data_IF_446902792458
#
_entry.id   IF_446902792458
#
_cell.length_a   1.000
_cell.length_b   1.000
_cell.length_c   1.000
_cell.angle_alpha   90.00
_cell.angle_beta   90.00
_cell.angle_gamma   90.00
#
_symmetry.space_group_name_H-M   'P 1'
#
loop_
_entity.id
_entity.type
_entity.pdbx_description
1 polymer ?
#
# COMPACT_ATOMS: atom_id res chain seq x y z
N UNK A 1 -20.91 -7.17 -6.91
CA UNK A 1 -21.07 -5.63 -7.40
C UNK A 1 -19.22 -4.64 -7.72
N UNK A 2 -18.98 -4.79 -6.69
CA UNK A 2 -17.11 -3.85 -7.24
C UNK A 2 -16.55 -5.02 -8.69
N UNK A 3 -16.43 -6.06 -8.95
CA UNK A 3 -16.09 -6.91 -9.32
C UNK A 3 -16.94 -6.64 -11.39
N UNK A 4 -18.04 -6.33 -11.16
CA UNK A 4 -19.41 -5.98 -11.90
C UNK A 4 -18.79 -4.12 -12.39
N UNK A 5 -18.45 -3.49 -11.75
CA UNK A 5 -18.34 -1.81 -11.67
C UNK A 5 -16.91 -2.41 -12.40
N UNK A 6 -15.99 -2.76 -12.22
CA UNK A 6 -14.57 -2.79 -12.73
C UNK A 6 -14.75 -3.59 -13.94
N UNK A 7 -15.54 -4.59 -14.34
CA UNK A 7 -15.93 -5.54 -15.58
C UNK A 7 -16.67 -4.42 -16.75
N UNK A 8 -17.56 -3.68 -16.29
CA UNK A 8 -18.66 -3.28 -17.12
C UNK A 8 -20.03 -4.15 -16.81
N UNK A 9 -19.62 -5.36 -16.44
CA UNK A 9 -20.87 -6.22 -16.58
C UNK A 9 -20.78 -7.29 -15.47
N UNK A 10 -22.19 -7.84 -15.20
CA UNK A 10 -22.15 -9.51 -13.94
C UNK A 10 -21.07 -10.12 -13.78
N UNK A 11 -20.77 -10.41 -12.61
CA UNK A 11 -20.39 -11.60 -12.84
C UNK A 11 -21.01 -13.02 -12.90
N UNK A 12 -21.03 -13.67 -13.50
CA UNK A 12 -21.89 -14.94 -13.60
C UNK A 12 -21.81 -16.15 -13.03
N UNK A 13 -22.16 -16.75 -11.95
CA UNK A 13 -22.10 -17.35 -11.15
C UNK A 13 -23.57 -18.67 -10.83
N UNK A 14 -23.39 -19.87 -10.41
CA UNK A 14 -24.24 -20.49 -9.82
C UNK A 14 -24.13 -21.22 -8.43
N UNK A 15 -25.63 -21.20 -7.85
CA UNK A 15 -25.45 -21.90 -6.62
C UNK A 15 -25.05 -23.17 -6.27
N UNK A 16 -24.30 -23.75 -5.56
CA UNK A 16 -24.27 -24.52 -5.01
C UNK A 16 -25.27 -25.11 -4.19
N UNK A 17 -24.81 -26.30 -4.35
CA UNK A 17 -26.49 -27.77 -3.73
C UNK A 17 -25.68 -27.98 -2.46
N UNK A 18 -24.07 -27.62 -2.13
CA UNK A 18 -23.71 -28.42 -0.96
C UNK A 18 -23.16 -26.76 0.04
N UNK A 19 -22.99 -25.98 -0.42
CA UNK A 19 -23.04 -24.58 0.79
C UNK A 19 -24.16 -23.73 0.37
N UNK A 20 -25.14 -23.83 -0.56
CA UNK A 20 -25.49 -22.63 -0.79
C UNK A 20 -25.44 -21.90 -1.31
N UNK A 21 -24.14 -21.30 -1.63
CA UNK A 21 -22.99 -20.25 -1.96
C UNK A 21 -23.29 -19.72 -3.50
N UNK A 22 -22.94 -18.45 -3.85
CA UNK A 22 -23.25 -18.43 -5.51
C UNK A 22 -21.72 -18.62 -5.86
N UNK A 23 -21.08 -19.27 -6.23
CA UNK A 23 -20.11 -19.72 -7.26
C UNK A 23 -19.31 -19.06 -8.14
N UNK A 24 -18.39 -19.08 -8.56
CA UNK A 24 -18.23 -17.70 -10.36
C UNK A 24 -18.06 -18.87 -11.37
N UNK A 25 -19.06 -18.83 -12.52
CA UNK A 25 -19.17 -19.91 -13.11
C UNK A 25 -17.75 -20.06 -13.91
N UNK A 26 -17.11 -19.62 -14.27
CA UNK A 26 -16.19 -19.46 -14.56
C UNK A 26 -14.25 -19.62 -14.07
N UNK A 27 -14.79 -20.09 -12.86
CA UNK A 27 -13.54 -19.91 -11.90
C UNK A 27 -12.58 -21.67 -12.32
N UNK A 28 -11.62 -21.74 -12.74
CA UNK A 28 -11.07 -22.74 -12.75
C UNK A 28 -11.02 -24.08 -11.80
N UNK A 29 -10.78 -23.50 -10.70
CA UNK A 29 -11.15 -24.82 -9.52
C UNK A 29 -11.73 -23.94 -8.52
N UNK A 30 -13.08 -24.95 -7.69
CA UNK A 30 -13.45 -24.19 -6.72
C UNK A 30 -13.73 -25.39 -5.74
N UNK A 31 -13.04 -24.98 -4.22
CA UNK A 31 -13.26 -26.14 -3.32
C UNK A 31 -14.79 -26.10 -2.07
N UNK A 32 -15.83 -26.47 -2.40
CA UNK A 32 -16.95 -26.34 -1.48
C UNK A 32 -17.19 -27.30 -0.59
N UNK A 33 -17.47 -26.75 0.68
CA UNK A 33 -17.96 -27.63 1.83
C UNK A 33 -18.16 -26.56 2.93
N UNK A 34 -17.77 -26.93 4.32
CA UNK A 34 -17.72 -26.19 5.68
C UNK A 34 -16.83 -26.09 6.30
N UNK A 35 -16.66 -25.33 7.40
CA UNK A 35 -15.87 -24.83 8.64
C UNK A 35 -16.06 -25.29 9.60
N UNK A 36 -16.00 -26.03 10.32
CA UNK A 36 -16.25 -26.62 11.78
C UNK A 36 -15.62 -25.24 12.92
N UNK A 37 -15.89 -24.47 13.45
CA UNK A 37 -15.18 -23.80 14.41
C UNK A 37 -14.63 -23.87 15.62
N UNK A 38 -14.61 -25.44 15.89
CA UNK A 38 -14.03 -26.55 16.87
C UNK A 38 -13.22 -27.24 16.01
N UNK A 39 -13.22 -27.77 14.84
CA UNK A 39 -11.79 -28.21 14.32
C UNK A 39 -10.80 -27.32 14.22
N UNK A 40 -9.40 -27.30 14.71
CA UNK A 40 -8.58 -26.56 14.55
C UNK A 40 -7.38 -27.49 14.32
N UNK A 41 -6.61 -27.20 13.03
CA UNK A 41 -5.52 -27.97 13.27
C UNK A 41 -4.31 -26.82 13.40
N UNK A 42 -2.71 -27.26 13.48
CA UNK A 42 -1.26 -26.54 12.80
C UNK A 42 -1.76 -26.00 11.61
N UNK A 43 -1.03 -24.87 11.18
CA UNK A 43 -0.45 -24.26 10.24
C UNK A 43 0.51 -23.50 10.20
N UNK A 44 1.27 -23.40 9.40
CA UNK A 44 2.34 -22.69 9.33
C UNK A 44 3.98 -23.65 9.51
N UNK A 45 4.88 -23.03 9.51
CA UNK A 45 5.20 -21.93 9.70
C UNK A 45 5.23 -21.24 8.32
N UNK A 46 4.60 -20.42 8.03
CA UNK A 46 4.73 -19.68 6.58
C UNK A 46 5.64 -18.28 6.43
N UNK A 47 6.01 -18.27 5.30
CA UNK A 47 6.70 -17.13 4.37
C UNK A 47 6.07 -16.06 4.35
N UNK A 48 5.53 -15.26 5.01
CA UNK A 48 4.47 -13.49 4.83
C UNK A 48 4.49 -12.68 4.00
N UNK A 49 4.06 -11.96 3.62
CA UNK A 49 4.28 -10.60 3.22
C UNK A 49 5.45 -9.44 3.80
N UNK A 50 5.58 -9.86 5.20
CA UNK A 50 6.66 -8.77 5.19
C UNK A 50 8.15 -9.41 4.90
N UNK A 51 7.97 -10.68 4.36
CA UNK A 51 9.68 -11.40 3.89
C UNK A 51 10.04 -12.38 5.12
N UNK A 52 9.71 -12.38 6.32
CA UNK A 52 9.87 -12.95 7.33
C UNK A 52 8.92 -14.25 7.78
N UNK A 53 9.31 -15.44 8.34
CA UNK A 53 8.00 -16.53 8.36
C UNK A 53 7.42 -16.11 9.67
N UNK A 54 5.95 -16.23 9.64
CA UNK A 54 5.30 -16.42 10.90
C UNK A 54 5.73 -17.17 11.58
N UNK A 55 5.93 -16.80 12.57
CA UNK A 55 6.52 -17.17 13.91
C UNK A 55 6.32 -17.01 15.05
N UNK A 56 5.68 -17.47 16.02
CA UNK A 56 5.86 -18.46 17.29
C UNK A 56 6.75 -19.51 16.65
N UNK A 57 7.59 -19.21 17.28
CA UNK A 57 8.32 -21.01 17.29
C UNK A 57 8.22 -21.45 18.85
N UNK A 58 6.65 -22.02 18.39
CA UNK A 58 6.18 -23.02 19.28
C UNK A 58 4.57 -23.15 19.69
N UNK A 59 3.72 -21.85 19.32
CA UNK A 59 2.49 -22.41 19.32
C UNK A 59 1.42 -21.27 18.52
N UNK A 60 1.57 -21.56 17.34
CA UNK A 60 1.19 -20.84 15.92
C UNK A 60 -0.34 -21.52 16.38
N UNK A 61 -1.68 -19.82 16.67
CA UNK A 61 -2.87 -20.81 16.75
C UNK A 61 -3.67 -21.30 16.10
N UNK A 62 -4.00 -22.24 16.04
CA UNK A 62 -4.67 -23.04 15.58
C UNK A 62 -5.81 -22.99 14.53
N UNK A 63 -5.25 -23.27 13.06
CA UNK A 63 -6.57 -22.52 12.22
C UNK A 63 -7.75 -23.36 11.98
N UNK A 64 -8.86 -23.05 11.60
CA UNK A 64 -10.16 -23.79 11.32
C UNK A 64 -10.06 -24.70 10.50
N UNK A 65 -10.55 -25.72 9.91
CA UNK A 65 -10.71 -26.39 8.62
C UNK A 65 -11.20 -26.10 7.60
N UNK A 66 -10.99 -26.14 6.59
CA UNK A 66 -11.95 -26.11 5.32
C UNK A 66 -12.22 -28.03 5.12
N UNK A 67 -13.41 -28.34 5.53
CA UNK A 67 -14.18 -29.55 5.24
C UNK A 67 -14.60 -29.84 3.52
N UNK A 68 -13.72 -30.26 2.26
CA UNK A 68 -14.20 -29.78 1.26
C UNK A 68 -14.83 -31.15 1.44
N UNK A 69 -16.41 -30.67 0.50
CA UNK A 69 -17.30 -31.58 0.34
C UNK A 69 -17.04 -32.10 -1.31
N UNK A 70 -16.70 -31.19 -1.82
CA UNK A 70 -16.87 -30.78 -3.59
C UNK A 70 -15.88 -30.41 -4.13
N UNK A 71 -15.21 -30.97 -5.03
CA UNK A 71 -14.15 -29.81 -6.10
C UNK A 71 -14.70 -30.21 -7.17
N UNK A 72 -15.14 -28.56 -7.93
CA UNK A 72 -15.56 -27.95 -9.26
C UNK A 72 -14.71 -27.83 -9.68
N UNK A 73 -14.22 -28.23 -11.19
CA UNK A 73 -13.14 -27.82 -11.71
C UNK A 73 -13.41 -28.09 -13.44
N UNK A 74 -12.67 -27.03 -13.91
CA UNK A 74 -12.68 -26.96 -15.54
C UNK A 74 -11.89 -28.15 -16.02
N UNK A 75 -12.29 -28.99 -17.23
CA UNK A 75 -11.33 -30.47 -17.84
C UNK A 75 -9.91 -29.96 -17.75
N UNK A 76 -9.81 -29.01 -18.14
CA UNK A 76 -7.83 -28.77 -17.98
C UNK A 76 -7.71 -27.64 -16.99
N UNK A 77 -7.66 -27.73 -15.77
CA UNK A 77 -7.90 -26.70 -15.12
C UNK A 77 -6.62 -25.82 -14.87
N UNK A 78 -6.20 -24.47 -14.95
CA UNK A 78 -4.93 -23.62 -14.64
C UNK A 78 -5.12 -23.97 -13.36
N UNK A 79 -3.75 -23.76 -12.37
CA UNK A 79 -3.19 -23.85 -10.83
C UNK A 79 -2.80 -22.66 -10.74
N UNK A 80 -4.04 -21.49 -10.36
CA UNK A 80 -3.55 -19.94 -10.37
C UNK A 80 -2.93 -20.15 -8.75
N UNK A 81 -1.51 -19.75 -8.29
CA UNK A 81 -0.68 -19.69 -7.06
C UNK A 81 -0.02 -18.16 -7.44
N UNK A 82 0.05 -18.25 -5.98
CA UNK A 82 1.09 -16.77 -5.47
C UNK A 82 2.29 -16.81 -4.73
N UNK A 83 3.60 -16.42 -4.47
CA UNK A 83 4.74 -16.97 -3.39
C UNK A 83 4.55 -15.61 -3.02
N UNK A 84 4.39 -15.66 -1.95
CA UNK A 84 4.47 -14.54 -0.59
C UNK A 84 5.91 -14.65 -0.35
N UNK A 85 6.59 -13.52 0.17
CA UNK A 85 7.81 -13.97 1.04
C UNK A 85 7.96 -11.70 0.57
N UNK A 86 9.48 -11.73 0.71
CA UNK A 86 10.30 -10.47 0.59
C UNK A 86 9.73 -9.76 -0.54
N UNK A 87 9.37 -8.56 -0.43
CA UNK A 87 8.91 -7.77 -1.30
C UNK A 87 10.11 -7.85 -2.49
N UNK A 88 9.84 -7.48 -3.52
CA UNK A 88 8.46 -7.27 -4.61
C UNK A 88 7.82 -8.26 -4.66
N UNK A 89 6.70 -9.42 -4.97
CA UNK A 89 6.06 -9.78 -5.14
C UNK A 89 4.62 -9.64 -6.11
N UNK A 90 3.98 -10.40 -6.76
CA UNK A 90 2.45 -10.07 -7.15
C UNK A 90 1.72 -9.89 -5.92
N UNK A 91 2.11 -9.89 -4.98
CA UNK A 91 0.88 -9.69 -2.97
C UNK A 91 1.48 -8.47 -3.35
N UNK A 92 2.72 -7.88 -3.48
CA UNK A 92 2.79 -6.42 -3.14
C UNK A 92 2.65 -5.78 -4.03
N UNK A 93 2.66 -5.99 -5.18
CA UNK A 93 1.65 -4.92 -6.16
C UNK A 93 0.43 -4.68 -6.11
N UNK A 94 -0.09 -5.60 -5.80
CA UNK A 94 -1.56 -5.67 -5.66
C UNK A 94 -2.04 -5.37 -4.29
N UNK A 95 -1.39 -5.34 -3.37
CA UNK A 95 -2.05 -4.45 -2.20
C UNK A 95 -1.26 -2.95 -2.42
N UNK A 96 -0.04 -2.62 -3.11
CA UNK A 96 0.40 -1.02 -3.61
C UNK A 96 -0.68 -0.49 -4.37
N UNK A 97 -1.27 -1.24 -5.27
CA UNK A 97 -2.38 -0.79 -6.04
C UNK A 97 -3.71 -0.16 -5.78
N UNK A 98 -3.91 -0.83 -4.05
CA UNK A 98 -5.38 -1.31 -4.00
C UNK A 98 -5.30 0.08 -2.97
N UNK A 99 -4.04 -0.47 -2.09
CA UNK A 99 -3.77 0.69 -0.59
C UNK A 99 -3.58 2.51 -1.23
N UNK A 100 -2.79 2.21 -2.39
CA UNK A 100 -2.68 3.62 -3.13
C UNK A 100 -4.12 4.36 -3.44
N UNK A 101 -4.59 3.91 -4.10
CA UNK A 101 -6.39 4.18 -4.47
C UNK A 101 -6.92 4.07 -2.70
N UNK A 102 -7.36 3.38 -2.34
CA UNK A 102 -7.78 3.80 -0.90
C UNK A 102 -7.42 4.75 -0.24
N UNK A 103 -5.84 4.79 0.28
CA UNK A 103 -5.61 5.98 0.76
C UNK A 103 -5.72 7.74 0.62
N UNK A 104 -5.61 7.51 -0.96
CA UNK A 104 -6.19 8.31 -1.88
C UNK A 104 -8.03 8.88 -1.29
N UNK A 105 -8.24 7.97 -1.77
CA UNK A 105 -10.37 7.89 -1.05
C UNK A 105 -10.49 8.44 0.14
N UNK A 106 -9.80 7.76 0.97
CA UNK A 106 -9.63 8.16 2.53
C UNK A 106 -9.36 10.06 2.62
N UNK A 107 -8.35 9.89 1.97
CA UNK A 107 -8.06 11.17 2.25
C UNK A 107 -9.17 12.28 1.85
N UNK A 108 -9.43 12.30 0.39
CA UNK A 108 -10.83 12.81 -0.27
C UNK A 108 -12.09 12.49 0.38
N UNK A 109 -12.10 11.55 1.48
CA UNK A 109 -13.42 11.34 2.10
C UNK A 109 -12.97 12.09 3.73
N UNK A 110 -12.01 12.65 4.20
CA UNK A 110 -11.81 13.27 5.18
C UNK A 110 -11.79 15.28 5.34
N UNK A 111 -12.11 15.34 3.21
CA UNK A 111 -12.15 16.56 2.95
C UNK A 111 -10.69 17.08 3.27
N UNK A 112 -9.58 16.65 3.08
CA UNK A 112 -8.28 17.13 2.89
C UNK A 112 -7.64 17.58 1.70
N UNK A 113 -7.80 18.78 1.32
CA UNK A 113 -7.57 19.81 -0.20
C UNK A 113 -5.84 19.36 -0.28
N UNK A 114 -6.12 19.66 -1.90
CA UNK A 114 -4.82 20.26 -2.06
C UNK A 114 -3.93 18.87 -2.65
N UNK A 115 -4.03 17.23 -2.25
CA UNK A 115 -3.66 16.18 -2.71
C UNK A 115 -3.14 16.29 -4.08
N UNK A 116 -2.17 15.91 -4.57
CA UNK A 116 -1.64 15.43 -5.89
C UNK A 116 -1.52 14.05 -6.43
N UNK A 117 -0.42 13.34 -5.35
CA UNK A 117 -0.45 12.15 -5.61
C UNK A 117 -0.17 11.27 -4.66
N UNK A 118 -0.63 10.03 -4.16
CA UNK A 118 -0.36 9.19 -3.16
C UNK A 118 0.07 7.76 -3.77
N UNK A 119 1.32 7.27 -2.93
CA UNK A 119 1.71 6.03 -3.07
C UNK A 119 2.06 5.50 -1.89
N UNK A 120 2.19 4.26 -1.74
CA UNK A 120 2.47 3.02 -1.13
C UNK A 120 3.32 2.12 -1.74
N UNK A 121 4.38 2.32 -1.70
CA UNK A 121 5.69 1.55 -2.56
C UNK A 121 5.43 -0.05 -2.05
N UNK A 122 5.56 -0.73 -3.15
CA UNK A 122 5.61 -2.07 -3.15
C UNK A 122 6.78 -2.44 -2.29
N UNK A 123 7.73 -1.78 -2.63
CA UNK A 123 9.36 -2.16 -1.65
C UNK A 123 8.74 -1.63 -0.27
N UNK A 124 7.89 -1.46 0.33
CA UNK A 124 7.66 -1.17 1.73
C UNK A 124 6.04 -2.21 2.24
N UNK A 125 6.36 -3.60 1.51
CA UNK A 125 5.09 -4.37 1.31
C UNK A 125 4.06 -3.55 0.46
N UNK A 126 3.46 -2.40 -0.09
CA UNK A 126 2.74 -1.87 -0.18
C UNK A 126 1.71 -1.34 0.84
N UNK A 127 1.71 -1.27 2.32
CA UNK A 127 1.48 -0.75 3.57
C UNK A 127 1.74 -0.46 4.39
N UNK A 128 3.15 -0.53 4.57
CA UNK A 128 4.00 0.14 5.49
C UNK A 128 4.78 1.75 5.45
N UNK A 129 4.96 2.17 4.52
CA UNK A 129 5.24 3.48 4.18
C UNK A 129 4.14 3.83 3.30
N UNK A 130 3.80 5.09 3.45
CA UNK A 130 3.15 6.17 2.67
C UNK A 130 3.63 7.26 2.07
N UNK A 131 3.35 7.83 0.94
CA UNK A 131 4.14 9.22 0.11
C UNK A 131 3.06 9.99 -0.17
N UNK A 132 3.19 11.31 0.00
CA UNK A 132 1.47 11.94 -0.39
C UNK A 132 2.37 13.02 -0.91
N UNK A 133 2.21 13.65 -1.95
CA UNK A 133 2.46 15.18 -2.56
C UNK A 133 1.44 15.85 -2.64
N UNK A 134 1.37 16.95 -1.86
CA UNK A 134 0.49 18.23 -1.72
C UNK A 134 0.70 19.26 -2.29
N UNK A 135 -0.66 20.16 -2.59
CA UNK A 135 -0.12 21.72 -2.86
C UNK A 135 -0.04 22.24 -0.87
N UNK A 136 0.33 22.45 -0.75
CA UNK A 136 0.61 23.41 0.76
C UNK A 136 -0.21 24.54 0.38
N UNK A 137 -0.94 24.66 1.28
CA UNK A 137 -2.43 26.03 1.14
C UNK A 137 -2.43 26.76 2.50
N UNK A 138 -1.90 26.50 3.46
CA UNK A 138 -1.59 27.06 4.64
C UNK A 138 -0.73 26.72 5.57
N UNK A 139 -0.39 27.03 6.67
CA UNK A 139 0.98 27.01 7.64
C UNK A 139 0.41 25.53 8.57
N UNK A 140 1.14 24.40 8.31
CA UNK A 140 1.22 23.11 9.06
C UNK A 140 0.29 22.34 8.08
N UNK A 141 -0.23 22.15 6.99
CA UNK A 141 -0.71 21.50 5.57
C UNK A 141 -0.38 20.39 5.65
N UNK A 142 1.30 20.59 5.36
CA UNK A 142 1.88 19.21 5.16
C UNK A 142 1.90 18.09 6.66
N UNK A 143 1.67 19.01 7.65
CA UNK A 143 1.31 18.09 8.78
C UNK A 143 0.06 17.44 9.03
N UNK A 144 -0.88 18.30 8.65
CA UNK A 144 -2.55 18.02 8.52
C UNK A 144 -2.84 16.97 7.57
N UNK A 145 -2.32 16.77 6.67
CA UNK A 145 -2.02 15.68 5.48
C UNK A 145 -1.46 14.13 6.32
N UNK A 146 -0.22 14.32 6.70
CA UNK A 146 0.34 13.42 7.16
C UNK A 146 -0.31 12.72 8.40
N UNK A 147 -0.86 13.42 9.40
CA UNK A 147 -1.99 13.16 10.38
C UNK A 147 -3.33 12.22 10.01
N UNK A 148 -3.88 13.29 9.33
CA UNK A 148 -4.84 12.80 8.43
C UNK A 148 -4.62 11.36 7.76
N UNK A 149 -3.87 11.03 6.94
CA UNK A 149 -3.01 9.87 6.46
C UNK A 149 -3.11 8.74 7.71
N UNK A 150 -2.19 8.89 8.78
CA UNK A 150 -2.27 8.00 9.29
C UNK A 150 -3.46 7.63 10.36
N UNK A 151 -4.62 8.56 10.19
CA UNK A 151 -5.70 8.22 10.94
C UNK A 151 -6.98 8.01 9.86
N UNK A 152 -6.62 7.63 8.83
CA UNK A 152 -7.75 6.69 7.78
C UNK A 152 -8.21 5.54 7.96
N UNK A 153 -8.89 4.68 7.19
CA UNK A 153 -9.23 3.26 7.52
C UNK A 153 -7.59 2.78 6.81
N UNK A 154 -7.42 3.49 5.44
CA UNK A 154 -6.10 2.76 5.22
C UNK A 154 -4.84 2.55 5.80
N UNK A 155 -4.34 3.83 6.67
CA UNK A 155 -3.67 4.02 7.02
C UNK A 155 -3.43 3.78 8.83
N UNK A 156 -4.67 3.64 9.26
CA UNK A 156 -4.51 3.47 10.84
C UNK A 156 -3.76 2.22 11.12
N UNK A 157 -4.22 1.45 10.23
CA UNK A 157 -3.55 -0.34 10.35
C UNK A 157 -2.39 -0.45 9.98
N UNK A 158 -1.29 -0.51 10.82
CA UNK A 158 0.39 -1.38 10.38
C UNK A 158 0.66 0.04 9.43
N UNK A 159 0.07 0.98 8.53
CA UNK A 159 1.41 1.74 8.17
C UNK A 159 2.53 2.21 9.11
N UNK A 160 3.50 2.62 9.16
CA UNK A 160 4.35 2.85 10.18
C UNK A 160 4.91 4.36 9.44
N UNK A 161 5.26 4.54 8.44
CA UNK A 161 5.98 6.12 7.92
C UNK A 161 4.66 6.51 7.12
N UNK A 162 4.69 8.21 6.97
CA UNK A 162 4.37 9.00 5.89
C UNK A 162 4.85 9.92 5.47
N UNK A 163 5.79 9.82 4.28
CA UNK A 163 6.16 11.14 3.79
C UNK A 163 5.72 11.93 3.27
N UNK A 164 5.99 13.14 3.24
CA UNK A 164 5.09 14.35 2.90
C UNK A 164 6.24 14.99 1.57
N UNK A 165 5.40 15.37 0.89
CA UNK A 165 6.09 15.60 -0.35
C UNK A 165 5.75 17.20 -1.47
N UNK A 166 6.28 17.96 -1.74
CA UNK A 166 5.61 18.94 -2.64
C UNK A 166 4.82 18.65 -3.54
N UNK A 167 4.02 19.35 -4.22
CA UNK A 167 3.13 19.29 -5.58
C UNK A 167 4.06 18.75 -7.12
N UNK A 168 4.92 19.47 -6.78
CA UNK A 168 6.68 19.08 -8.17
C UNK A 168 6.70 17.95 -8.13
N UNK A 169 7.02 17.17 -6.63
CA UNK A 169 7.09 15.73 -6.79
C UNK A 169 6.21 14.96 -6.64
N UNK A 170 5.89 13.82 -8.20
CA UNK A 170 4.70 13.11 -7.27
C UNK A 170 5.29 11.78 -7.05
N UNK A 171 4.36 11.26 -6.21
CA UNK A 171 4.91 10.35 -4.88
C UNK A 171 4.97 9.14 -5.23
N UNK A 172 5.07 8.53 -6.42
CA UNK A 172 5.70 7.65 -7.09
C UNK A 172 7.30 7.50 -7.59
N UNK A 173 7.43 8.90 -7.70
CA UNK A 173 8.85 9.30 -8.05
C UNK A 173 9.84 8.74 -6.80
N UNK A 174 9.98 8.02 -6.45
CA UNK A 174 11.10 7.65 -5.14
C UNK A 174 12.28 8.50 -5.53
N UNK A 175 12.63 7.87 -6.81
CA UNK A 175 14.00 9.09 -6.77
C UNK A 175 14.39 10.47 -6.23
N UNK A 176 13.22 11.22 -6.97
CA UNK A 176 12.57 12.77 -6.33
C UNK A 176 11.53 13.05 -4.59
N UNK A 177 11.62 11.89 -4.33
CA UNK A 177 11.13 11.93 -2.75
C UNK A 177 12.02 11.75 -2.12
N UNK A 178 13.17 11.35 -2.57
CA UNK A 178 14.42 10.76 -1.55
C UNK A 178 15.50 12.33 -1.84
N UNK A 179 15.28 12.93 -3.31
CA UNK A 179 15.78 13.69 -3.11
C UNK A 179 15.49 14.83 -2.46
N UNK A 180 14.27 14.96 -1.98
CA UNK A 180 12.79 15.95 -0.92
C UNK A 180 13.77 16.28 -0.05
N UNK A 181 13.72 14.70 0.64
CA UNK A 181 13.98 14.22 1.86
C UNK A 181 15.81 14.56 1.83
N UNK A 182 16.33 14.26 1.15
CA UNK A 182 18.01 14.96 1.34
C UNK A 182 18.22 16.41 1.58
N UNK A 183 17.26 17.41 0.59
CA UNK A 183 17.67 18.90 0.87
C UNK A 183 16.29 19.58 0.70
N UNK A 184 15.10 19.03 1.17
CA UNK A 184 13.92 20.34 1.67
C UNK A 184 13.78 19.57 3.57
N UNK A 185 13.69 18.51 3.94
CA UNK A 185 13.71 17.99 5.02
C UNK A 185 14.90 18.49 6.23
N UNK A 186 14.33 18.90 6.76
CA UNK A 186 15.46 19.28 8.54
C UNK A 186 14.58 18.59 9.76
N UNK A 187 15.30 17.25 9.75
CA UNK A 187 14.62 15.81 10.74
C UNK A 187 14.29 16.52 11.88
N UNK A 188 15.05 17.40 12.95
CA UNK A 188 14.58 18.38 14.07
C UNK A 188 13.13 18.70 14.08
N UNK A 189 13.05 19.80 12.95
CA UNK A 189 11.69 20.11 12.40
C UNK A 189 11.05 19.85 12.26
N UNK A 190 11.25 18.72 11.34
CA UNK A 190 10.19 18.39 10.21
C UNK A 190 9.86 16.95 10.67
N UNK A 191 10.23 16.41 11.83
CA UNK A 191 9.82 14.56 11.90
C UNK A 191 8.61 14.83 13.23
N UNK A 192 7.86 14.02 13.00
CA UNK A 192 6.91 13.61 14.48
C UNK A 192 6.80 12.17 14.59
N UNK A 193 6.92 12.13 15.84
CA UNK A 193 6.95 10.76 16.33
C UNK A 193 5.58 10.64 17.13
N UNK A 194 4.78 9.73 16.46
CA UNK A 194 3.97 8.89 17.37
C UNK A 194 4.09 7.63 17.52
N UNK A 195 4.20 7.57 19.53
CA UNK A 195 4.91 7.02 19.85
C UNK A 195 3.87 5.54 19.73
N UNK A 196 2.23 5.47 20.04
CA UNK A 196 1.63 4.67 20.47
C UNK A 196 0.44 4.84 19.48
N UNK A 197 0.16 3.74 18.50
CA UNK A 197 -0.09 3.27 17.05
C UNK A 197 -0.29 2.28 16.85
N UNK A 198 -1.80 1.55 16.52
CA UNK A 198 -2.17 0.23 16.13
C UNK A 198 -1.08 -0.23 14.76
N UNK A 199 -0.30 -1.39 15.46
CA UNK A 199 0.37 -2.05 14.67
C UNK A 199 -0.17 -3.38 13.99
N UNK A 200 0.56 -4.38 13.19
CA UNK A 200 -0.24 -5.55 12.85
C UNK A 200 1.03 -6.84 13.32
N UNK A 201 0.12 -7.64 13.45
CA UNK A 201 0.29 -8.96 14.28
C UNK A 201 1.67 -9.54 13.38
N UNK A 202 1.92 -9.35 12.44
CA UNK A 202 3.02 -9.54 11.53
C UNK A 202 4.45 -8.71 11.45
N UNK A 203 4.03 -7.47 12.03
CA UNK A 203 5.53 -6.84 12.22
C UNK A 203 7.01 -7.12 13.08
N UNK A 204 7.50 -7.72 11.67
CA UNK A 204 8.68 -8.31 12.24
C UNK A 204 9.56 -7.37 13.05
N UNK A 205 9.56 -5.93 13.02
CA UNK A 205 9.98 -4.91 13.97
C UNK A 205 9.91 -4.57 15.62
N UNK A 206 8.74 -5.64 15.53
CA UNK A 206 8.22 -5.64 17.37
C UNK A 206 8.78 -6.82 17.97
N UNK A 207 8.77 -7.22 18.84
CA UNK A 207 8.43 -8.28 19.70
C UNK A 207 7.62 -9.09 19.87
N UNK A 208 7.13 -10.00 19.20
CA UNK A 208 6.32 -11.11 19.35
C UNK A 208 5.01 -10.56 19.71
N UNK A 209 5.44 -11.38 21.18
CA UNK A 209 4.66 -10.61 22.43
C UNK A 209 4.17 -9.34 22.30
N UNK A 210 4.29 -8.26 21.60
CA UNK A 210 3.98 -6.91 21.54
C UNK A 210 3.46 -5.98 20.30
N UNK A 211 3.24 -7.02 19.53
CA UNK A 211 3.05 -6.91 18.17
C UNK A 211 1.61 -5.65 17.97
N UNK A 212 0.54 -5.78 18.91
CA UNK A 212 0.09 -4.91 18.55
C UNK A 212 -0.29 -3.53 18.70
N UNK A 213 0.65 -3.03 19.49
CA UNK A 213 1.12 -1.08 19.70
C UNK A 213 3.01 -1.28 19.29
N UNK A 214 2.71 -0.57 17.81
CA UNK A 214 3.86 0.74 17.58
C UNK A 214 4.11 1.66 17.41
N UNK A 215 5.19 2.38 16.65
CA UNK A 215 5.57 3.66 16.75
C UNK A 215 5.29 4.02 15.18
N UNK A 216 4.44 5.17 14.45
CA UNK A 216 4.73 6.18 13.47
C UNK A 216 5.40 6.99 13.74
N UNK A 217 6.05 7.33 12.26
CA UNK A 217 6.68 8.49 11.98
C UNK A 217 6.31 8.95 10.61
N UNK A 218 6.30 10.53 10.92
CA UNK A 218 6.08 11.85 10.11
C UNK A 218 6.94 12.56 9.55
N UNK A 219 7.39 12.43 8.30
CA UNK A 219 8.60 13.00 7.30
C UNK A 219 7.76 14.00 6.38
N UNK A 220 7.75 15.18 6.83
CA UNK A 220 7.46 16.41 5.99
C UNK A 220 8.70 17.17 5.36
N UNK A 221 8.87 16.75 3.89
CA UNK A 221 9.58 17.24 2.96
C UNK A 221 9.41 18.46 2.25
N UNK A 222 8.18 18.65 2.55
CA UNK A 222 7.97 20.29 1.89
C UNK A 222 8.83 21.26 2.22
N UNK A 223 8.69 22.27 1.39
CA UNK A 223 9.14 23.37 1.69
C UNK A 223 8.42 24.61 2.76
N UNK A 224 8.59 25.21 3.78
CA UNK A 224 7.68 25.12 4.80
C UNK A 224 7.20 26.39 4.00
N UNK A 225 5.73 26.45 4.17
CA UNK A 225 4.86 27.29 3.61
C UNK A 225 5.00 28.69 4.14
N UNK A 226 5.57 29.01 5.17
CA UNK A 226 5.54 30.22 5.74
C UNK A 226 6.92 31.00 5.83
N UNK A 227 7.66 30.14 4.60
CA UNK A 227 8.68 30.76 4.49
C UNK A 227 8.70 31.94 3.40
N UNK A 228 8.75 33.08 3.91
CA UNK A 228 8.44 34.52 3.06
C UNK A 228 9.50 34.45 1.63
N UNK A 229 10.89 33.69 2.14
CA UNK A 229 11.70 33.36 0.57
C UNK A 229 11.91 31.77 0.50
N UNK A 230 11.47 31.25 -0.37
CA UNK A 230 11.78 30.18 -0.71
C UNK A 230 12.92 29.68 -1.78
N UNK A 231 13.56 28.58 -1.31
CA UNK A 231 14.39 28.08 -2.67
C UNK A 231 14.06 27.98 -3.93
N UNK A 232 14.93 28.66 -5.13
CA UNK A 232 14.63 28.23 -6.40
C UNK A 232 15.39 27.33 -6.60
N UNK A 233 14.10 26.37 -7.10
CA UNK A 233 14.61 25.20 -7.85
C UNK A 233 15.67 25.56 -9.39
N UNK A 234 16.52 24.88 -9.52
CA UNK A 234 16.86 24.60 -11.36
C UNK A 234 16.29 24.13 -11.97
N UNK A 235 15.78 24.99 -12.83
CA UNK A 235 15.54 24.33 -14.49
C UNK A 235 15.93 24.43 -15.53
N UNK A 236 15.83 23.61 -16.49
CA UNK A 236 16.59 23.63 -17.81
C UNK A 236 15.44 24.61 -18.71
N UNK A 237 16.66 25.56 -19.20
CA UNK A 237 15.84 26.45 -20.30
C UNK A 237 15.33 25.70 -20.97
N UNK A 238 13.76 26.20 -21.25
CA UNK A 238 12.47 25.46 -21.85
C UNK A 238 13.12 25.17 -23.63
N UNK A 239 13.28 26.71 -24.35
CA UNK A 239 13.93 27.02 -25.71
C UNK A 239 15.01 25.59 -26.07
N UNK A 240 15.97 25.58 -25.29
CA UNK A 240 17.06 24.73 -24.86
C UNK A 240 16.46 23.53 -25.01
N UNK A 241 15.83 22.83 -23.82
CA UNK A 241 14.96 21.92 -24.04
C UNK A 241 14.22 21.29 -24.99
N UNK A 242 13.42 22.28 -25.59
CA UNK A 242 12.35 22.09 -26.61
C UNK A 242 13.32 21.73 -28.13
N UNK A 243 14.73 22.31 -28.78
CA UNK A 243 15.35 22.33 -29.97
C UNK A 243 15.82 21.05 -29.64
N UNK A 244 16.31 20.31 -27.97
CA UNK A 244 17.31 19.19 -27.64
C UNK A 244 16.16 18.18 -28.29
N UNK A 245 14.71 17.78 -27.60
CA UNK A 245 13.66 17.36 -27.78
C UNK A 245 13.13 16.85 -29.04
N UNK A 246 13.26 18.26 -30.07
CA UNK A 246 12.91 17.88 -31.62
C UNK A 246 13.86 17.44 -32.76
N UNK A 247 14.95 17.06 -31.77
CA UNK A 247 16.12 16.62 -32.42
C UNK A 247 17.00 15.27 -31.99
N UNK A 248 15.98 14.70 -31.31
CA UNK A 248 16.57 13.64 -30.28
C UNK A 248 16.85 12.43 -30.51
N UNK A 249 16.41 12.33 -32.36
CA UNK A 249 16.34 11.16 -33.00
C UNK A 249 17.75 11.07 -33.60
N UNK A 250 18.41 12.94 -34.31
CA UNK A 250 19.35 13.10 -34.54
C UNK A 250 20.61 12.88 -33.85
N UNK A 251 20.26 12.77 -32.82
CA UNK A 251 21.83 12.26 -31.93
C UNK A 251 21.79 10.65 -31.76
N UNK A 252 21.60 9.89 -32.15
CA UNK A 252 21.35 8.57 -32.20
C UNK A 252 21.26 8.01 -30.67
N UNK A 253 20.35 8.62 -29.54
CA UNK A 253 20.51 7.94 -28.52
C UNK A 253 18.90 7.35 -28.68
N UNK A 254 18.81 6.17 -27.55
CA UNK A 254 17.87 5.74 -27.63
C UNK A 254 17.11 6.04 -26.29
#
# INVERSE_FOLDING_TARGET
DVIGALRGEPVEVFTSDVSGLPLPAHAEIILDGYIDPNDLREEGPFGEYTGYYSGKTGEEWPKQVLHVQRVWRRRKPVFYATSVGKPITDTHMIQSLNRTATLWTDLLAAGVPGIRSVYLPPQGGGRFWGIVSVKTMYPGHSMHVAMAAHSTTTGHYGMKGVIVVDEDIPADDIDRVLWALAVRYDPYRSTEIIKRARSTPLDPALPITERDIGSKIIMDATIPYEWDRKPEEIFLDEETVRKVKARWSDFGLD
#
